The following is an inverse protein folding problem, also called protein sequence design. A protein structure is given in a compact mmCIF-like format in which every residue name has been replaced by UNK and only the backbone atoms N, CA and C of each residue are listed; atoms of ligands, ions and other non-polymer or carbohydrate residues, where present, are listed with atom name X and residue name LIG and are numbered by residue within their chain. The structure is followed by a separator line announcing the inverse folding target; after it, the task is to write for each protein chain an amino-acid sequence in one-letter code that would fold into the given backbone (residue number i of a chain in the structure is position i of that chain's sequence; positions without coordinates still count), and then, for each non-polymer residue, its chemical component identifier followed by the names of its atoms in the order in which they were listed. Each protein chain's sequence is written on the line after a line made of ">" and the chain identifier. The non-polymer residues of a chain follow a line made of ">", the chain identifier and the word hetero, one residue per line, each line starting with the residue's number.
data_IF_690599831061
#
_entry.id   IF_690599831061
#
_cell.length_a   1.000
_cell.length_b   1.000
_cell.length_c   1.000
_cell.angle_alpha   90.00
_cell.angle_beta   90.00
_cell.angle_gamma   90.00
#
_symmetry.space_group_name_H-M   'P 1'
#
loop_
_entity.id
_entity.type
_entity.pdbx_description
1 polymer ?
#
# COMPACT_ATOMS: atom_id res chain seq x y z
N UNK A 1 2.18 3.39 -18.94
CA UNK A 1 3.42 3.58 -17.70
C UNK A 1 3.03 5.14 -17.17
N UNK A 2 1.70 5.80 -17.63
CA UNK A 2 1.71 7.05 -16.67
C UNK A 2 1.61 6.82 -15.27
N UNK A 3 0.66 5.77 -14.68
CA UNK A 3 0.10 5.72 -13.58
C UNK A 3 1.63 5.39 -12.88
N UNK A 4 2.54 4.67 -12.89
CA UNK A 4 3.53 4.06 -12.45
C UNK A 4 4.15 5.74 -12.18
N UNK A 5 4.68 6.64 -12.95
CA UNK A 5 5.49 7.87 -13.20
C UNK A 5 4.81 8.74 -12.12
N UNK A 6 3.26 9.16 -12.39
CA UNK A 6 2.61 9.56 -11.59
C UNK A 6 2.53 9.36 -9.80
N UNK A 7 2.55 8.22 -9.44
CA UNK A 7 2.93 7.71 -7.76
C UNK A 7 4.40 7.76 -7.67
N UNK A 8 5.38 7.61 -8.41
CA UNK A 8 6.97 8.22 -8.11
C UNK A 8 7.00 9.42 -7.78
N UNK A 9 6.70 10.11 -8.82
CA UNK A 9 6.72 11.59 -8.44
C UNK A 9 6.26 11.67 -7.32
N UNK A 10 4.81 11.36 -6.34
CA UNK A 10 4.55 11.42 -4.96
C UNK A 10 4.35 10.87 -4.18
N UNK A 11 5.37 9.83 -4.41
CA UNK A 11 6.17 9.26 -3.57
C UNK A 11 7.37 9.58 -2.93
N UNK A 12 7.79 9.41 -1.68
CA UNK A 12 9.25 9.97 -0.97
C UNK A 12 9.91 8.75 -1.58
N UNK A 13 11.39 9.75 -2.18
CA UNK A 13 12.68 9.13 -3.00
C UNK A 13 13.74 9.23 -1.55
N UNK A 14 14.13 7.98 -1.34
CA UNK A 14 15.67 8.00 -0.67
C UNK A 14 16.67 8.67 -1.31
N UNK A 15 16.71 8.99 -2.68
CA UNK A 15 17.71 9.77 -3.28
C UNK A 15 17.36 11.51 -3.17
N UNK A 16 16.12 11.55 -2.26
CA UNK A 16 16.26 13.17 -1.98
C UNK A 16 16.69 13.73 -0.61
N UNK A 17 17.10 14.65 -0.02
CA UNK A 17 17.14 14.68 1.15
C UNK A 17 15.68 14.85 1.55
N UNK A 18 16.10 14.62 3.42
CA UNK A 18 14.65 14.87 4.30
C UNK A 18 12.98 14.25 3.27
N UNK A 19 13.27 13.05 2.74
CA UNK A 19 12.26 12.35 2.24
C UNK A 19 11.24 12.63 1.44
N UNK A 20 11.80 14.51 1.33
CA UNK A 20 10.92 14.99 0.16
C UNK A 20 10.49 14.28 -1.26
N UNK A 21 9.44 14.55 -1.62
CA UNK A 21 8.39 13.57 -2.78
C UNK A 21 9.16 14.72 -3.85
N UNK A 22 9.50 14.38 -5.13
CA UNK A 22 9.62 15.05 -6.69
C UNK A 22 8.53 16.11 -6.82
N UNK A 23 7.77 15.61 -6.77
CA UNK A 23 6.60 16.54 -6.88
C UNK A 23 6.14 17.98 -6.14
N UNK A 24 6.96 17.70 -4.39
CA UNK A 24 7.13 18.54 -3.62
C UNK A 24 8.44 19.65 -4.10
N UNK A 25 9.39 18.90 -4.74
CA UNK A 25 10.74 19.87 -5.10
C UNK A 25 10.02 20.77 -6.20
N UNK A 26 9.68 20.24 -7.47
CA UNK A 26 8.64 20.97 -8.39
C UNK A 26 8.03 21.77 -8.99
N UNK A 27 7.05 21.45 -7.78
CA UNK A 27 5.24 22.45 -7.39
C UNK A 27 5.64 23.27 -6.14
N UNK A 28 6.58 23.02 -5.67
CA UNK A 28 6.53 23.46 -4.11
C UNK A 28 5.14 23.65 -3.09
N UNK A 29 4.70 22.61 -3.84
CA UNK A 29 3.34 22.42 -2.79
C UNK A 29 2.71 20.51 -2.65
N UNK A 30 2.22 19.95 -1.40
CA UNK A 30 2.72 18.75 -1.10
C UNK A 30 1.18 18.09 -2.17
N UNK A 31 1.56 17.06 -2.55
CA UNK A 31 0.30 16.41 -3.67
C UNK A 31 -0.73 16.26 -2.70
N UNK A 32 -1.88 16.15 -2.92
CA UNK A 32 -2.85 15.75 -2.73
C UNK A 32 -3.26 14.62 -3.48
N UNK A 33 -3.54 13.42 -2.44
CA UNK A 33 -3.39 11.74 -2.66
C UNK A 33 -4.87 11.56 -2.57
N UNK A 34 -5.61 12.01 -1.72
CA UNK A 34 -7.10 11.79 -1.22
C UNK A 34 -7.99 11.13 -2.87
N UNK A 35 -7.50 10.93 -3.61
CA UNK A 35 -7.82 10.61 -4.92
C UNK A 35 -7.36 8.78 -4.66
N UNK A 36 -6.40 8.45 -4.17
CA UNK A 36 -5.73 7.03 -3.99
C UNK A 36 -6.13 6.84 -3.07
N UNK A 37 -7.37 6.05 -3.31
CA UNK A 37 -8.22 5.46 -1.84
C UNK A 37 -7.32 4.12 -2.41
N UNK A 38 -6.76 3.34 -0.77
CA UNK A 38 -6.44 2.31 -0.54
C UNK A 38 -7.61 0.85 -0.86
N UNK A 39 -7.67 0.80 -2.08
CA UNK A 39 -8.60 -0.65 -2.59
C UNK A 39 -7.90 -1.67 -2.01
N UNK A 40 -7.88 -2.49 -0.98
CA UNK A 40 -7.19 -3.32 -0.17
C UNK A 40 -8.18 -4.39 -0.96
N UNK A 41 -7.90 -4.98 -1.88
CA UNK A 41 -8.43 -6.80 -2.20
C UNK A 41 -7.30 -7.57 -2.22
N UNK A 42 -7.57 -7.94 -1.13
CA UNK A 42 -6.62 -8.30 -0.66
C UNK A 42 -7.07 -9.88 -0.16
N UNK A 43 -6.11 -10.80 -0.73
CA UNK A 43 -6.32 -12.62 -0.23
C UNK A 43 -6.03 -12.80 0.86
N UNK A 44 -6.72 -12.74 2.20
CA UNK A 44 -6.51 -12.71 3.38
C UNK A 44 -5.60 -14.31 3.38
N UNK A 45 -4.37 -14.95 4.37
CA UNK A 45 -4.08 -15.99 4.10
C UNK A 45 -5.13 -16.88 5.31
N UNK A 46 -5.32 -17.89 4.92
CA UNK A 46 -6.47 -18.56 5.78
C UNK A 46 -5.40 -19.47 6.54
N UNK A 47 -5.48 -19.51 7.90
CA UNK A 47 -4.44 -20.17 8.87
C UNK A 47 -4.48 -21.89 8.83
N UNK A 48 -3.55 -22.43 8.86
CA UNK A 48 -3.80 -23.83 8.30
C UNK A 48 -4.91 -24.55 9.43
N UNK A 49 -5.07 -24.56 10.31
CA UNK A 49 -6.24 -25.10 10.60
C UNK A 49 -7.69 -24.78 10.92
N UNK A 50 -8.10 -24.08 9.52
CA UNK A 50 -9.01 -23.76 8.96
C UNK A 50 -9.13 -24.43 7.67
N UNK A 51 -7.51 -24.94 6.85
CA UNK A 51 -7.57 -25.18 6.16
C UNK A 51 -8.61 -27.01 5.78
N UNK A 52 -9.23 -26.58 4.68
CA UNK A 52 -9.79 -28.11 4.29
C UNK A 52 -8.67 -28.95 3.34
N UNK A 53 -8.79 -30.39 3.36
CA UNK A 53 -7.68 -30.97 2.20
C UNK A 53 -8.16 -30.38 0.54
N UNK A 54 -7.25 -29.85 -0.10
CA UNK A 54 -7.55 -29.42 -1.26
C UNK A 54 -8.65 -27.90 -1.18
N UNK A 55 -9.08 -27.12 -0.21
CA UNK A 55 -9.37 -26.19 -0.02
C UNK A 55 -8.67 -25.33 -0.59
N UNK A 56 -9.21 -24.04 -0.71
CA UNK A 56 -9.23 -22.75 -0.58
C UNK A 56 -7.92 -22.25 0.34
N UNK A 57 -6.59 -21.61 -0.35
CA UNK A 57 -6.10 -21.15 0.64
C UNK A 57 -5.69 -19.75 1.47
N UNK A 58 -6.74 -19.07 0.55
CA UNK A 58 -7.01 -17.62 1.13
C UNK A 58 -8.08 -17.17 0.91
N UNK A 59 -8.81 -16.30 1.27
CA UNK A 59 -10.02 -15.75 1.35
C UNK A 59 -9.75 -14.09 0.76
N UNK A 60 -11.07 -13.81 -0.07
CA UNK A 60 -10.73 -12.07 -0.26
C UNK A 60 -11.63 -11.78 0.94
N UNK A 61 -10.72 -10.50 1.29
CA UNK A 61 -11.62 -9.66 2.76
C UNK A 61 -11.12 -8.24 2.14
N UNK A 62 -11.69 -7.51 2.73
CA UNK A 62 -11.11 -6.22 2.41
C UNK A 62 -10.64 -5.81 3.55
N UNK A 63 -9.43 -4.88 3.24
CA UNK A 63 -8.22 -4.73 4.31
C UNK A 63 -8.87 -3.64 4.72
N UNK A 64 -8.79 -3.79 6.26
CA UNK A 64 -9.29 -2.56 6.94
C UNK A 64 -7.97 -1.68 7.52
N UNK A 65 -6.68 -2.25 7.58
CA UNK A 65 -5.62 -1.98 8.06
C UNK A 65 -4.99 -2.84 9.19
N UNK A 66 -3.77 -2.49 9.32
CA UNK A 66 -3.13 -3.55 11.06
C UNK A 66 -3.49 -2.78 12.11
N UNK A 67 -3.55 -4.07 13.04
CA UNK A 67 -3.97 -3.39 14.21
C UNK A 67 -2.72 -2.50 15.20
N UNK A 68 -2.22 -1.14 15.78
CA UNK A 68 -1.78 -0.45 16.65
C UNK A 68 -0.63 -0.80 16.86
N UNK A 69 0.24 -1.06 16.81
CA UNK A 69 1.61 -1.35 17.28
C UNK A 69 2.07 -2.82 16.70
N UNK A 70 2.05 -3.54 15.62
CA UNK A 70 2.37 -4.19 14.30
C UNK A 70 2.38 -3.57 13.14
N UNK A 71 3.87 -3.92 12.83
CA UNK A 71 4.51 -3.41 11.55
C UNK A 71 4.10 -4.50 10.72
N UNK A 72 3.31 -4.23 9.93
CA UNK A 72 3.06 -4.88 8.58
C UNK A 72 2.87 -6.18 8.84
N UNK A 73 1.97 -7.30 7.86
CA UNK A 73 2.48 -8.52 7.38
C UNK A 73 3.62 -8.80 7.34
N UNK A 74 4.90 -9.58 7.78
CA UNK A 74 5.95 -9.93 6.72
C UNK A 74 5.91 -11.44 6.19
#
# INVERSE_FOLDING_TARGET
>A
MLTASYLHNRTGSRVLPNGVTPYKMLHHAQPNLSHLWVWGCSYAHIPLELQQKLGPRSRLVHFMGYPLGVKAYR
#
